data_IF_996961873459
#
_entry.id   IF_996961873459
#
_cell.length_a   1.000
_cell.length_b   1.000
_cell.length_c   1.000
_cell.angle_alpha   90.00
_cell.angle_beta   90.00
_cell.angle_gamma   90.00
#
_symmetry.space_group_name_H-M   'P 1'
#
loop_
_entity.id
_entity.type
_entity.pdbx_description
1 polymer ?
#
# COMPACT_ATOMS: atom_id res chain seq x y z
N UNK A 1 -17.79 -20.16 13.08
CA UNK A 1 -17.01 -19.16 12.15
C UNK A 1 -17.03 -18.92 11.21
N UNK A 2 -17.72 -17.96 10.28
CA UNK A 2 -18.16 -17.60 9.11
C UNK A 2 -17.25 -17.16 8.34
N UNK A 3 -16.13 -18.52 7.39
CA UNK A 3 -14.64 -17.36 6.98
C UNK A 3 -15.41 -16.21 5.76
N UNK A 4 -14.47 -15.75 5.80
CA UNK A 4 -14.89 -14.48 4.49
C UNK A 4 -15.63 -15.31 2.82
N UNK A 5 -15.38 -16.46 3.00
CA UNK A 5 -15.57 -17.73 1.55
C UNK A 5 -16.81 -17.76 1.69
N UNK A 6 -18.04 -17.52 2.40
CA UNK A 6 -19.33 -17.11 2.57
C UNK A 6 -20.44 -15.76 2.55
N UNK A 7 -19.57 -14.99 2.52
CA UNK A 7 -20.36 -14.05 2.25
C UNK A 7 -20.51 -13.64 0.91
N UNK A 8 -21.78 -13.14 0.56
CA UNK A 8 -22.32 -12.80 -0.92
C UNK A 8 -21.58 -11.56 -1.14
N UNK A 9 -21.17 -11.30 -2.54
CA UNK A 9 -20.91 -9.98 -2.69
C UNK A 9 -22.00 -8.94 -2.34
N UNK A 10 -23.48 -8.89 -2.45
CA UNK A 10 -24.13 -8.25 -2.05
C UNK A 10 -24.15 -7.99 -0.61
N UNK A 11 -23.85 -8.40 -0.12
CA UNK A 11 -23.49 -8.58 1.68
C UNK A 11 -22.35 -7.36 1.88
N UNK A 12 -21.22 -7.94 0.95
CA UNK A 12 -19.72 -6.75 1.43
C UNK A 12 -20.12 -5.80 0.94
N UNK A 13 -20.79 -5.58 -0.32
CA UNK A 13 -20.97 -3.85 -0.60
C UNK A 13 -21.76 -3.48 -0.10
N UNK A 14 -23.02 -3.58 1.15
CA UNK A 14 -23.75 -3.35 1.52
C UNK A 14 -22.90 -2.96 3.03
N UNK A 15 -22.57 -3.79 3.19
CA UNK A 15 -20.91 -3.55 4.23
C UNK A 15 -20.11 -2.89 4.82
N UNK A 16 -19.50 -2.66 3.00
CA UNK A 16 -18.79 -1.74 3.01
C UNK A 16 -19.15 -0.15 2.35
N UNK A 17 -20.44 -0.42 1.88
CA UNK A 17 -21.15 1.04 1.77
C UNK A 17 -20.90 1.66 0.23
N UNK A 18 -20.24 0.11 -0.69
CA UNK A 18 -20.25 0.75 -2.05
C UNK A 18 -20.21 -0.36 -3.15
N UNK A 19 -20.17 -0.25 -4.43
CA UNK A 19 -20.22 -1.05 -5.45
C UNK A 19 -19.16 -1.54 -5.96
N UNK A 20 -19.25 -2.94 -6.10
CA UNK A 20 -17.97 -3.29 -6.71
C UNK A 20 -17.50 -2.85 -7.94
N UNK A 21 -18.72 -2.51 -8.77
CA UNK A 21 -18.61 -1.85 -10.04
C UNK A 21 -17.89 -0.64 -10.54
N UNK A 22 -17.98 0.23 -8.88
CA UNK A 22 -17.39 1.41 -9.04
C UNK A 22 -16.23 1.71 -8.63
N UNK A 23 -15.63 0.44 -7.99
CA UNK A 23 -14.07 0.21 -8.12
C UNK A 23 -13.66 -0.19 -9.32
N UNK A 24 -14.38 -0.66 -10.32
CA UNK A 24 -13.81 -0.88 -11.32
C UNK A 24 -13.65 0.24 -12.73
N UNK A 25 -15.04 1.17 -12.48
CA UNK A 25 -15.32 1.94 -13.54
C UNK A 25 -15.05 3.21 -12.88
N UNK A 26 -14.93 3.64 -11.84
CA UNK A 26 -14.45 5.23 -11.14
C UNK A 26 -12.96 5.31 -10.88
N UNK A 27 -11.80 4.56 -11.79
CA UNK A 27 -10.98 4.60 -11.12
C UNK A 27 -9.92 5.78 -11.92
N UNK A 28 -9.59 6.83 -11.02
CA UNK A 28 -8.47 7.86 -11.45
C UNK A 28 -6.75 7.43 -11.93
N UNK A 29 -6.75 8.48 -12.63
CA UNK A 29 -4.93 8.33 -12.79
C UNK A 29 -4.85 8.58 -11.57
N UNK A 30 -3.08 7.61 -11.67
CA UNK A 30 -2.76 7.95 -9.78
C UNK A 30 -1.80 9.15 -9.71
N UNK A 31 -1.63 10.40 -10.94
CA UNK A 31 -0.94 10.84 -10.95
C UNK A 31 -1.89 12.47 -10.08
N UNK A 32 -3.21 12.21 -10.56
CA UNK A 32 -4.23 12.81 -9.54
C UNK A 32 -4.41 13.09 -8.16
N UNK A 33 -3.62 12.24 -7.69
CA UNK A 33 -3.60 12.02 -6.08
C UNK A 33 -1.87 12.45 -5.69
N UNK A 34 -1.16 12.75 -6.61
CA UNK A 34 0.00 13.70 -6.67
C UNK A 34 -0.14 14.71 -6.09
N UNK A 35 0.23 15.52 -4.96
CA UNK A 35 0.71 16.39 -4.31
C UNK A 35 2.07 17.04 -4.09
N UNK A 36 2.85 16.06 -4.03
CA UNK A 36 4.09 17.03 -3.65
C UNK A 36 4.95 15.18 -4.38
N UNK A 37 6.20 15.83 -5.20
CA UNK A 37 7.22 14.84 -5.81
C UNK A 37 8.33 14.45 -4.73
N UNK A 38 8.48 13.05 -4.90
CA UNK A 38 9.59 12.41 -3.82
C UNK A 38 10.87 13.21 -4.75
N UNK A 39 11.89 13.54 -4.01
CA UNK A 39 13.22 14.07 -4.19
C UNK A 39 14.18 12.84 -5.15
N UNK A 40 14.69 13.39 -6.33
CA UNK A 40 15.25 12.43 -7.17
C UNK A 40 16.53 11.55 -6.31
N UNK A 41 17.18 12.47 -5.39
CA UNK A 41 18.08 11.22 -4.88
C UNK A 41 17.40 9.97 -3.90
N UNK A 42 16.20 10.22 -3.46
CA UNK A 42 15.00 9.45 -2.83
C UNK A 42 14.50 7.79 -3.79
N UNK A 43 14.31 8.69 -4.79
CA UNK A 43 14.10 7.56 -5.69
C UNK A 43 14.74 6.82 -6.85
N UNK A 44 16.61 7.38 -6.67
CA UNK A 44 17.46 6.79 -7.40
C UNK A 44 18.24 5.60 -6.40
N UNK A 45 17.84 6.53 -4.53
CA UNK A 45 18.02 4.85 -4.07
C UNK A 45 17.68 4.27 -3.49
N UNK A 46 15.95 4.13 -4.10
CA UNK A 46 15.12 2.91 -4.40
C UNK A 46 15.36 2.42 -5.57
N UNK A 47 15.65 2.84 -6.40
CA UNK A 47 15.90 1.82 -7.89
C UNK A 47 17.10 0.92 -7.58
N UNK A 48 18.50 1.34 -7.05
CA UNK A 48 19.58 0.63 -6.86
C UNK A 48 19.35 -0.41 -5.60
N UNK A 49 18.20 -0.44 -5.00
CA UNK A 49 17.89 -1.54 -3.95
C UNK A 49 16.57 -2.25 -4.65
N UNK A 50 16.08 -1.58 -5.70
CA UNK A 50 15.11 -2.85 -6.55
C UNK A 50 16.05 -3.25 -7.18
N UNK A 51 16.75 -3.15 -7.78
CA UNK A 51 17.94 -3.65 -9.00
C UNK A 51 18.38 -4.84 -7.85
N UNK A 52 19.06 -4.50 -6.99
CA UNK A 52 19.90 -5.27 -5.96
C UNK A 52 19.21 -6.53 -5.44
N UNK A 53 17.95 -6.63 -6.03
CA UNK A 53 17.22 -7.37 -5.20
C UNK A 53 16.41 -8.08 -6.21
N UNK A 54 15.95 -7.51 -7.08
CA UNK A 54 16.12 -8.32 -8.38
C UNK A 54 16.94 -8.87 -8.87
N UNK A 55 18.42 -8.66 -8.81
CA UNK A 55 19.58 -9.40 -9.50
C UNK A 55 19.80 -10.49 -8.51
N UNK A 56 19.67 -10.75 -7.32
CA UNK A 56 19.66 -11.67 -6.22
C UNK A 56 18.89 -12.32 -6.26
N UNK A 57 17.45 -12.03 -6.21
CA UNK A 57 16.49 -12.88 -5.73
C UNK A 57 15.23 -13.22 -6.65
N UNK A 58 15.76 -12.43 -7.82
CA UNK A 58 14.94 -12.53 -8.99
C UNK A 58 13.66 -11.55 -9.63
N UNK A 59 12.76 -11.25 -10.48
CA UNK A 59 11.93 -10.39 -10.36
C UNK A 59 10.49 -10.98 -9.76
N UNK A 60 10.01 -9.76 -9.24
CA UNK A 60 8.62 -9.82 -8.57
C UNK A 60 7.82 -10.12 -8.86
N UNK A 61 7.22 -11.70 -9.24
CA UNK A 61 6.07 -11.79 -10.52
C UNK A 61 5.71 -13.06 -10.26
N UNK A 62 4.54 -13.33 -9.70
CA UNK A 62 3.75 -14.23 -9.43
C UNK A 62 3.83 -15.30 -9.83
N UNK A 63 3.32 -15.30 -11.20
CA UNK A 63 3.69 -16.08 -12.80
C UNK A 63 4.85 -16.68 -12.25
N UNK A 64 5.96 -16.35 -12.16
CA UNK A 64 7.15 -16.93 -12.21
C UNK A 64 7.32 -18.49 -11.65
N UNK A 65 6.58 -18.25 -10.24
CA UNK A 65 6.75 -19.36 -9.26
C UNK A 65 5.52 -19.27 -8.27
N UNK A 66 5.54 -20.02 -7.61
CA UNK A 66 4.06 -20.35 -6.51
C UNK A 66 5.16 -19.90 -5.32
N UNK A 67 6.14 -19.73 -5.42
CA UNK A 67 6.93 -18.95 -3.99
C UNK A 67 7.37 -17.77 -4.70
N UNK A 68 6.95 -16.75 -5.70
CA UNK A 68 7.63 -15.82 -5.40
C UNK A 68 6.80 -14.44 -4.75
N UNK A 69 6.42 -15.19 -3.54
CA UNK A 69 5.84 -14.06 -2.66
C UNK A 69 6.44 -13.76 -1.80
N UNK A 70 7.32 -14.46 -1.50
CA UNK A 70 8.50 -13.51 -0.91
C UNK A 70 9.26 -12.66 -1.00
N UNK A 71 9.59 -12.59 -3.01
CA UNK A 71 10.32 -11.65 -3.16
C UNK A 71 9.53 -10.59 -3.83
N UNK A 72 7.97 -10.62 -3.71
CA UNK A 72 7.41 -9.72 -4.08
C UNK A 72 6.92 -8.85 -2.78
N UNK A 73 6.75 -9.55 -2.07
CA UNK A 73 6.82 -9.30 -0.14
C UNK A 73 8.04 -8.01 0.34
N UNK A 74 9.54 -8.84 -0.03
CA UNK A 74 10.29 -8.10 0.50
C UNK A 74 10.55 -6.94 -0.69
N UNK A 75 10.32 -7.20 -2.13
CA UNK A 75 10.65 -5.73 -3.11
C UNK A 75 9.73 -4.86 -2.74
N UNK A 76 8.11 -4.90 -2.05
CA UNK A 76 7.77 -4.06 -1.49
C UNK A 76 8.33 -3.22 0.05
N UNK A 77 8.42 -4.52 0.53
CA UNK A 77 9.46 -3.92 1.62
C UNK A 77 10.38 -3.35 1.86
N UNK A 78 11.13 -3.48 0.76
CA UNK A 78 12.38 -2.36 0.40
C UNK A 78 12.33 -0.87 0.24
N UNK A 79 10.88 -0.44 -1.14
CA UNK A 79 10.15 0.81 -1.30
C UNK A 79 9.74 1.34 0.07
N UNK A 80 9.16 0.75 1.22
CA UNK A 80 8.29 1.32 2.48
C UNK A 80 9.45 1.57 3.34
N UNK A 81 10.58 0.88 3.42
CA UNK A 81 11.70 0.82 4.25
C UNK A 81 12.37 2.07 3.91
N UNK A 82 13.09 2.23 2.22
CA UNK A 82 14.05 3.31 2.03
C UNK A 82 13.07 4.99 2.72
N UNK A 83 11.60 5.19 1.97
CA UNK A 83 11.07 5.97 2.03
C UNK A 83 10.75 6.44 3.90
N UNK A 84 10.55 5.61 4.66
CA UNK A 84 10.43 5.75 5.93
C UNK A 84 11.69 6.21 6.46
N UNK A 85 12.76 5.49 6.36
CA UNK A 85 14.37 5.93 6.48
C UNK A 85 14.71 7.34 5.91
N UNK A 86 14.14 7.42 5.12
CA UNK A 86 14.35 9.47 4.55
C UNK A 86 13.48 10.36 5.37
N UNK A 87 11.76 9.65 5.89
CA UNK A 87 11.27 11.15 6.45
C UNK A 87 12.34 11.10 8.16
N UNK A 88 12.59 9.95 8.44
CA UNK A 88 13.05 10.18 9.47
C UNK A 88 14.46 11.02 9.61
N UNK A 89 15.17 10.34 8.84
CA UNK A 89 16.60 10.94 8.49
C UNK A 89 17.10 12.18 8.18
N UNK A 90 16.24 12.92 7.12
CA UNK A 90 16.02 14.00 6.34
C UNK A 90 14.75 14.75 6.75
N UNK A 91 13.45 14.41 7.08
CA UNK A 91 12.45 15.29 7.58
C UNK A 91 12.47 15.20 9.15
N UNK A 92 12.85 14.80 9.94
CA UNK A 92 13.06 14.49 11.17
C UNK A 92 11.90 13.81 11.93
N UNK A 93 11.20 13.33 10.68
CA UNK A 93 9.69 12.30 11.62
C UNK A 93 10.44 10.96 12.09
N UNK A 94 10.93 11.03 12.95
CA UNK A 94 11.09 10.15 14.43
C UNK A 94 9.92 9.29 14.88
N UNK A 95 8.87 9.99 14.87
CA UNK A 95 7.58 9.41 14.80
C UNK A 95 6.63 8.65 14.07
N UNK A 96 7.45 8.50 12.49
CA UNK A 96 6.55 7.59 11.64
C UNK A 96 7.95 6.07 12.12
N UNK A 97 6.89 5.11 11.66
CA UNK A 97 7.35 3.40 12.05
C UNK A 97 6.21 2.73 10.87
N UNK A 98 7.34 1.89 10.51
CA UNK A 98 6.89 0.79 9.53
C UNK A 98 6.84 -0.53 9.78
N UNK A 99 5.64 -1.29 10.38
CA UNK A 99 5.23 -2.26 11.12
C UNK A 99 5.03 -3.61 10.00
N UNK A 100 5.38 -4.58 10.47
CA UNK A 100 5.55 -5.74 9.27
C UNK A 100 4.62 -6.57 9.74
N UNK A 101 3.77 -7.25 9.32
CA UNK A 101 2.80 -8.29 9.70
C UNK A 101 1.79 -8.00 10.99
N UNK A 102 1.48 -6.82 10.56
CA UNK A 102 0.63 -6.20 11.94
C UNK A 102 -1.15 -6.32 11.67
N UNK A 103 -1.13 -6.62 13.13
CA UNK A 103 -2.96 -7.42 13.56
C UNK A 103 -3.12 -5.79 12.98
N UNK A 104 -4.67 -5.09 12.81
CA UNK A 104 -5.21 -4.44 12.57
C UNK A 104 -6.56 -4.67 13.36
N UNK A 105 -6.90 -4.17 14.76
CA UNK A 105 -8.13 -4.93 15.71
C UNK A 105 -9.42 -4.41 14.50
N UNK A 106 -10.24 -4.88 14.77
CA UNK A 106 -10.96 -4.56 14.06
C UNK A 106 -12.46 -4.98 14.88
N UNK A 107 -13.61 -3.98 14.95
CA UNK A 107 -14.99 -4.01 15.64
C UNK A 107 -15.27 -5.89 15.29
N UNK A 108 -15.72 -6.22 14.43
CA UNK A 108 -15.61 -7.65 14.23
C UNK A 108 -14.36 -8.63 14.12
N UNK A 109 -14.59 -9.59 15.05
CA UNK A 109 -13.28 -10.39 15.05
C UNK A 109 -13.30 -11.41 14.41
N UNK A 110 -13.96 -11.77 13.62
CA UNK A 110 -14.32 -12.37 12.08
C UNK A 110 -13.18 -11.55 11.23
N UNK A 111 -13.00 -10.14 11.32
CA UNK A 111 -11.82 -9.38 10.50
C UNK A 111 -11.03 -9.44 10.63
N UNK A 112 -10.24 -9.58 11.75
CA UNK A 112 -8.72 -9.69 12.67
C UNK A 112 -7.95 -10.61 11.66
N UNK A 113 -6.80 -9.83 10.87
CA UNK A 113 -6.09 -10.06 9.57
C UNK A 113 -5.08 -9.80 10.28
N UNK A 114 -3.68 -9.91 10.18
CA UNK A 114 -2.63 -9.32 9.87
C UNK A 114 -2.58 -8.71 8.79
N UNK A 115 -2.00 -7.42 8.65
CA UNK A 115 -1.18 -6.52 7.06
C UNK A 115 -0.04 -7.07 7.24
N UNK A 116 0.76 -6.93 5.65
CA UNK A 116 2.05 -7.59 5.48
C UNK A 116 2.84 -6.29 5.75
N UNK A 117 2.24 -4.97 5.44
CA UNK A 117 2.84 -3.62 6.01
C UNK A 117 1.70 -2.45 6.48
N UNK A 118 2.59 -1.52 7.64
CA UNK A 118 1.35 -0.79 7.92
C UNK A 118 2.63 0.33 8.35
N UNK A 119 2.31 1.39 7.52
CA UNK A 119 3.00 2.53 8.03
C UNK A 119 2.41 3.45 9.22
N UNK A 120 3.10 3.47 10.88
CA UNK A 120 1.73 4.36 11.63
C UNK A 120 2.96 5.19 12.14
N UNK A 121 2.09 6.77 12.39
CA UNK A 121 2.48 7.77 13.46
C UNK A 121 2.39 7.59 14.85
N UNK A 122 3.75 7.29 15.43
CA UNK A 122 3.89 7.04 16.96
C UNK A 122 3.51 8.25 18.08
N UNK A 123 2.71 8.11 18.87
CA UNK A 123 2.30 9.16 19.81
C UNK A 123 3.24 8.51 21.11
N UNK A 124 3.51 9.45 22.31
CA UNK A 124 3.94 9.04 23.62
C UNK A 124 3.33 7.88 24.00
N UNK A 125 1.94 8.07 23.97
CA UNK A 125 0.96 7.10 24.06
C UNK A 125 0.83 6.01 22.97
N UNK A 126 1.08 4.58 23.15
CA UNK A 126 1.16 3.72 22.14
C UNK A 126 -0.65 3.36 21.52
N UNK A 127 -1.44 3.31 22.26
CA UNK A 127 -2.59 3.39 22.40
C UNK A 127 -3.35 4.55 21.27
N UNK A 128 -2.25 5.63 21.32
CA UNK A 128 -2.94 6.96 19.89
C UNK A 128 -2.17 6.60 19.15
N UNK A 129 -1.50 5.46 18.41
CA UNK A 129 -0.92 5.54 17.12
C UNK A 129 -2.08 5.70 16.52
N UNK A 130 -1.59 6.50 15.32
CA UNK A 130 -2.18 6.91 14.13
C UNK A 130 -1.67 5.92 12.81
N UNK A 131 -2.78 4.76 12.37
CA UNK A 131 -2.49 3.92 10.92
C UNK A 131 -2.51 5.44 9.96
N UNK A 132 -1.47 5.38 8.84
CA UNK A 132 -0.95 6.25 7.93
C UNK A 132 -1.48 5.43 6.57
N UNK A 133 -1.17 4.35 6.26
CA UNK A 133 -1.07 3.46 5.35
C UNK A 133 -0.86 1.88 5.62
N UNK A 134 -1.39 1.28 4.91
CA UNK A 134 -1.79 0.17 4.85
C UNK A 134 -1.36 -0.51 3.22
N UNK A 135 -0.15 -1.18 3.12
CA UNK A 135 -0.04 -1.86 1.95
C UNK A 135 -0.19 -3.73 1.94
N UNK A 136 -1.07 -3.93 0.88
CA UNK A 136 -1.25 -5.60 1.05
C UNK A 136 -0.49 -6.18 -0.46
N UNK A 137 0.85 -6.67 -0.23
CA UNK A 137 0.81 -7.36 -1.44
C UNK A 137 0.06 -8.46 -2.03
N UNK A 138 -0.33 -8.64 -3.04
CA UNK A 138 -0.74 -10.07 -4.09
C UNK A 138 -0.28 -11.07 -3.94
N UNK A 139 -0.57 -11.97 -2.85
CA UNK A 139 -0.51 -13.46 -3.55
C UNK A 139 -2.19 -13.78 -3.21
N UNK A 140 -2.24 -14.58 -4.50
CA UNK A 140 -3.59 -15.77 -4.55
C UNK A 140 -4.93 -14.44 -5.14
N UNK A 141 -6.24 -14.63 -4.79
CA UNK A 141 -7.37 -13.69 -5.98
C UNK A 141 -7.29 -12.44 -5.36
N UNK A 142 -7.51 -11.76 -6.55
CA UNK A 142 -7.56 -10.25 -6.71
C UNK A 142 -8.63 -9.56 -5.68
N UNK A 143 -10.01 -9.88 -5.96
CA UNK A 143 -10.87 -10.01 -5.29
C UNK A 143 -11.04 -10.34 -3.99
N UNK A 144 -10.54 -11.02 -3.08
CA UNK A 144 -10.74 -11.92 -1.69
C UNK A 144 -9.56 -10.62 -1.42
N UNK A 145 -8.19 -10.56 -2.01
CA UNK A 145 -7.17 -9.30 -1.40
C UNK A 145 -7.92 -8.13 -1.11
N UNK A 146 -8.86 -7.41 -2.42
CA UNK A 146 -9.16 -6.37 -2.46
C UNK A 146 -10.06 -5.88 -1.19
N UNK A 147 -11.14 -7.02 -1.19
CA UNK A 147 -12.43 -6.81 0.01
C UNK A 147 -11.42 -6.80 0.95
N UNK A 148 -10.40 -7.86 1.57
CA UNK A 148 -9.61 -7.90 3.06
C UNK A 148 -9.34 -6.42 3.07
N UNK A 149 -8.33 -5.45 1.79
CA UNK A 149 -7.74 -4.71 2.17
C UNK A 149 -9.14 -3.65 2.44
N UNK A 150 -10.07 -3.51 1.85
CA UNK A 150 -11.08 -2.12 1.61
C UNK A 150 -12.07 -2.58 3.60
N UNK A 151 -11.73 -3.61 4.05
CA UNK A 151 -12.34 -3.60 5.27
C UNK A 151 -11.28 -3.21 6.32
N UNK A 152 -10.45 -3.37 5.93
CA UNK A 152 -8.67 -3.15 7.38
C UNK A 152 -8.49 -1.14 7.14
N UNK A 153 -8.86 -0.87 5.48
CA UNK A 153 -9.21 0.44 5.61
C UNK A 153 -10.41 0.86 6.54
N UNK A 154 -11.36 0.89 6.42
CA UNK A 154 -12.39 0.89 6.96
C UNK A 154 -12.02 0.64 8.63
N UNK A 155 -11.41 -0.40 9.35
CA UNK A 155 -11.41 -0.69 10.45
C UNK A 155 -10.00 0.78 10.85
N UNK A 156 -9.58 0.70 10.18
CA UNK A 156 -8.48 1.78 10.88
C UNK A 156 -9.24 2.90 10.64
N UNK A 157 -9.67 3.37 9.69
CA UNK A 157 -10.21 4.50 10.00
C UNK A 157 -10.95 5.12 11.48
N UNK A 158 -12.06 3.67 11.65
CA UNK A 158 -12.52 3.72 13.13
C UNK A 158 -12.05 3.91 14.19
N UNK A 159 -10.53 2.90 14.11
CA UNK A 159 -9.54 2.97 15.52
C UNK A 159 -8.80 4.28 15.45
N UNK A 160 -8.87 4.87 14.21
CA UNK A 160 -7.67 6.46 14.66
C UNK A 160 -8.22 7.26 14.94
N UNK A 161 -10.03 7.17 14.88
CA UNK A 161 -11.09 8.33 15.20
C UNK A 161 -10.48 9.34 15.31
N UNK A 162 -10.04 9.60 14.60
CA UNK A 162 -9.57 11.43 14.12
C UNK A 162 -10.45 11.88 12.88
N UNK A 163 -11.06 11.62 11.94
CA UNK A 163 -11.96 11.50 11.06
C UNK A 163 -10.99 12.23 9.64
N UNK A 164 -9.53 11.32 9.60
CA UNK A 164 -8.75 12.10 8.46
C UNK A 164 -8.79 10.68 7.92
N UNK A 165 -8.16 10.81 6.73
CA UNK A 165 -8.04 10.08 5.46
C UNK A 165 -7.33 8.83 5.83
N UNK A 166 -7.67 7.52 5.51
CA UNK A 166 -6.73 6.60 5.69
C UNK A 166 -6.22 6.10 4.05
N UNK A 167 -5.11 5.65 4.06
CA UNK A 167 -4.86 5.24 2.25
C UNK A 167 -4.23 3.67 2.82
N UNK A 168 -4.74 3.21 1.23
CA UNK A 168 -4.07 1.49 1.38
C UNK A 168 -3.45 1.63 -0.30
N UNK A 169 -2.36 0.51 -0.14
CA UNK A 169 -2.52 -0.37 -1.35
C UNK A 169 -2.46 -1.40 -1.77
N UNK A 170 -3.15 -1.88 -2.48
CA UNK A 170 -3.00 -3.27 -3.51
C UNK A 170 -2.21 -3.44 -4.57
N UNK A 171 -0.82 -4.31 -4.03
CA UNK A 171 -0.26 -4.36 -5.07
C UNK A 171 0.81 -5.78 -5.46
N UNK A 172 1.12 -5.59 -6.94
CA UNK A 172 1.92 -7.12 -7.45
C UNK A 172 3.19 -7.25 -6.81
N UNK A 173 4.19 -6.32 -6.43
CA UNK A 173 5.30 -5.85 -6.28
C UNK A 173 5.21 -4.92 -7.82
N UNK A 174 4.66 -5.48 -8.53
CA UNK A 174 5.13 -4.41 -10.18
C UNK A 174 4.45 -3.70 -10.31
N UNK A 175 3.11 -3.46 -10.15
CA UNK A 175 1.78 -3.11 -10.38
C UNK A 175 1.49 -2.73 -8.95
N UNK A 176 0.77 -1.17 -8.50
CA UNK A 176 0.58 -1.10 -7.50
C UNK A 176 -0.91 0.07 -7.73
N UNK A 177 -1.49 -0.09 -6.74
CA UNK A 177 -2.60 1.14 -6.70
C UNK A 177 -3.66 1.08 -5.51
N UNK A 178 -3.66 2.32 -5.53
CA UNK A 178 -3.92 3.05 -4.46
C UNK A 178 -5.50 3.48 -4.40
N UNK A 179 -5.90 3.09 -2.90
CA UNK A 179 -7.34 3.19 -2.32
C UNK A 179 -7.16 4.26 -1.04
N UNK A 180 -8.30 4.73 -0.96
CA UNK A 180 -8.29 5.96 -0.43
C UNK A 180 -9.66 5.83 0.60
N UNK A 181 -9.46 6.06 1.47
CA UNK A 181 -11.08 6.01 2.52
C UNK A 181 -10.93 7.61 3.34
N UNK A 182 -12.05 8.13 3.33
CA UNK A 182 -12.23 9.46 3.98
C UNK A 182 -13.31 9.42 5.50
N UNK A 183 -13.66 7.65 5.43
CA UNK A 183 -15.22 7.35 6.43
C UNK A 183 -16.64 7.62 5.62
N UNK A 184 -16.79 8.73 4.60
CA UNK A 184 -18.03 8.39 3.91
C UNK A 184 -17.75 7.56 1.95
N UNK A 185 -16.55 8.08 1.48
CA UNK A 185 -16.57 7.69 0.30
C UNK A 185 -14.99 6.84 0.12
N UNK A 186 -15.28 6.49 -1.13
CA UNK A 186 -14.12 5.38 -1.72
C UNK A 186 -13.20 6.10 -2.73
N UNK A 187 -11.96 6.25 -3.29
CA UNK A 187 -11.75 6.39 -4.18
C UNK A 187 -10.01 5.64 -4.39
N UNK A 188 -10.28 5.44 -5.93
CA UNK A 188 -9.36 4.25 -5.83
C UNK A 188 -8.09 4.73 -7.43
N UNK A 189 -6.97 4.46 -7.20
CA UNK A 189 -6.37 4.79 -8.35
C UNK A 189 -6.47 3.71 -9.98
N UNK A 190 -6.28 4.25 -10.87
CA UNK A 190 -5.62 3.06 -11.68
C UNK A 190 -4.44 2.89 -11.25
N UNK A 191 -4.38 0.93 -11.59
CA UNK A 191 -2.71 0.39 -11.27
C UNK A 191 -1.35 1.37 -11.80
N UNK A 192 -0.47 1.37 -11.37
CA UNK A 192 0.28 2.35 -11.84
C UNK A 192 1.36 1.16 -11.44
N UNK A 193 2.65 1.42 -12.70
CA UNK A 193 3.79 0.19 -12.68
C UNK A 193 4.79 0.87 -11.92
N UNK A 194 5.47 0.24 -10.72
CA UNK A 194 6.84 0.50 -10.30
C UNK A 194 8.04 0.07 -11.02
N UNK A 195 7.83 -1.36 -11.52
CA UNK A 195 8.60 -2.26 -12.15
C UNK A 195 8.18 -2.55 -13.41
N UNK A 196 9.17 -2.68 -14.52
CA UNK A 196 9.10 -2.78 -15.69
C UNK A 196 10.36 -3.95 -16.40
N UNK A 197 10.46 -4.39 -17.23
CA UNK A 197 11.41 -5.59 -17.85
C UNK A 197 12.48 -4.72 -18.31
N UNK A 198 13.94 -5.19 -18.14
CA UNK A 198 14.96 -4.74 -18.51
C UNK A 198 14.85 -3.21 -17.60
N UNK A 199 14.58 -3.26 -16.23
CA UNK A 199 14.64 -1.74 -16.02
C UNK A 199 16.07 -1.40 -15.12
N UNK A 200 16.77 -3.06 -14.92
CA UNK A 200 18.21 -2.55 -14.24
C UNK A 200 19.17 -1.37 -15.88
N UNK A 201 18.89 -1.83 -17.11
CA UNK A 201 19.56 -0.90 -18.08
C UNK A 201 18.74 0.35 -18.39
N UNK A 202 18.01 1.23 -17.65
CA UNK A 202 17.02 1.67 -17.78
C UNK A 202 16.60 2.77 -16.64
N UNK A 203 17.40 3.03 -15.69
CA UNK A 203 16.81 3.89 -14.50
C UNK A 203 16.72 5.09 -15.16
N UNK A 204 16.99 6.10 -16.45
CA UNK A 204 16.38 6.97 -16.82
C UNK A 204 15.54 7.23 -17.13
N UNK A 205 14.76 5.96 -17.81
CA UNK A 205 13.31 5.65 -18.44
C UNK A 205 12.49 5.81 -17.00
N UNK A 206 12.89 4.55 -16.19
CA UNK A 206 12.09 4.76 -14.58
C UNK A 206 12.33 5.75 -13.70
N UNK A 207 13.10 6.40 -14.23
CA UNK A 207 12.91 8.01 -12.87
C UNK A 207 11.92 8.80 -13.61
N UNK A 208 12.31 8.42 -14.77
CA UNK A 208 10.57 9.85 -15.88
C UNK A 208 9.26 9.06 -15.96
N UNK A 209 9.50 7.70 -15.89
CA UNK A 209 7.65 6.98 -16.11
C UNK A 209 7.17 6.21 -15.33
N UNK A 210 7.73 5.67 -13.89
CA UNK A 210 7.60 4.64 -12.86
C UNK A 210 7.78 4.67 -11.74
N UNK A 211 7.69 6.33 -11.15
CA UNK A 211 7.94 6.92 -10.21
C UNK A 211 6.39 7.67 -9.44
N UNK A 212 5.60 7.04 -9.93
CA UNK A 212 4.61 7.79 -9.57
C UNK A 212 3.93 7.29 -8.07
N UNK A 213 4.62 6.30 -7.73
CA UNK A 213 4.27 5.35 -6.52
C UNK A 213 4.48 5.97 -5.68
N UNK A 214 5.76 6.07 -5.80
CA UNK A 214 7.02 6.84 -4.77
C UNK A 214 6.46 8.32 -4.29
N UNK A 215 6.25 8.53 -5.38
CA UNK A 215 5.27 10.43 -5.04
C UNK A 215 4.44 10.69 -4.70
N UNK A 216 3.18 9.63 -4.81
CA UNK A 216 1.97 9.46 -4.12
C UNK A 216 2.41 9.06 -2.44
N UNK A 217 3.51 7.98 -2.03
CA UNK A 217 3.91 7.59 -0.91
C UNK A 217 4.22 8.95 -0.12
N UNK A 218 5.42 9.49 -0.89
CA UNK A 218 5.95 10.91 -0.45
C UNK A 218 4.76 12.17 0.09
N UNK A 219 3.83 12.09 -0.91
CA UNK A 219 2.50 13.03 -0.77
C UNK A 219 2.17 12.80 0.35
N UNK A 220 1.69 11.46 0.79
CA UNK A 220 0.52 11.18 1.45
C UNK A 220 1.71 11.51 2.81
N UNK A 221 2.86 10.95 3.30
CA UNK A 221 3.67 11.12 4.56
C UNK A 221 4.34 12.35 4.85
N UNK A 222 3.93 13.52 3.55
CA UNK A 222 4.66 14.92 3.64
C UNK A 222 3.40 15.58 4.15
N UNK A 223 2.39 15.30 4.15
CA UNK A 223 0.60 16.04 4.30
C UNK A 223 0.41 15.57 6.21
N UNK A 224 0.92 14.74 6.56
CA UNK A 224 0.19 14.62 7.73
C UNK A 224 1.80 15.22 8.96
#
# INVERSE_FOLDING_TARGET
>A
MTSFSNLSQQQVESLLGFKFHEFYNNQIPIEEFITRTAPKKLKEKIFDRLIDCILSEGYPEATISSNNELVIIDNVGIILQVIVYYFKRTMKRNDLMLLRKQQIPSKNKQFDKNMEFVIVQTTNNVENNRYLLVVEPKSGSLEKRLIQLLWILKSTWDINNDNKIVYGFLTTGINWQLIIYDGKSWKFSKPSSVLFENMEEQEDQWLQKNTQILDVIYSILSSI
#
